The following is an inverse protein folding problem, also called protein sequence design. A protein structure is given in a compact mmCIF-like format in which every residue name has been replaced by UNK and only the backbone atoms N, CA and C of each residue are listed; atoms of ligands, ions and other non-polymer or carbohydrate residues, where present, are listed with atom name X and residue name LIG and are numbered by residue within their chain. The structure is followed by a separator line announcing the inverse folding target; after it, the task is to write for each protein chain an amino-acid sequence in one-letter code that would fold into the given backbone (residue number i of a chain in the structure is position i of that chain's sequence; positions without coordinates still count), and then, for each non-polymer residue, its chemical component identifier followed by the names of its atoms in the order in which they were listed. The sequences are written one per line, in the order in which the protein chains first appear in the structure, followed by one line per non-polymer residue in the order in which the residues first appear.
data_IF_722836906181
#
_entry.id   IF_722836906181
#
_cell.length_a   1.000
_cell.length_b   1.000
_cell.length_c   1.000
_cell.angle_alpha   90.00
_cell.angle_beta   90.00
_cell.angle_gamma   90.00
#
_symmetry.space_group_name_H-M   'P 1'
#
loop_
_entity.id
_entity.type
_entity.pdbx_description
1 polymer ?
#
# COMPACT_ATOMS: atom_id res chain seq x y z
N UNK A 1 10.50 -4.98 -22.11
CA UNK A 1 9.87 -4.47 -20.35
C UNK A 1 10.24 -2.61 -20.18
N UNK A 2 11.44 -1.87 -20.99
CA UNK A 2 11.68 -1.24 -20.94
C UNK A 2 9.63 -0.15 -21.11
N UNK A 3 8.84 -0.23 -21.81
CA UNK A 3 7.88 0.46 -22.38
C UNK A 3 6.88 0.40 -21.24
N UNK A 4 7.09 -0.77 -20.10
CA UNK A 4 5.63 -1.20 -19.04
C UNK A 4 6.53 -0.10 -17.68
N UNK A 5 7.26 -0.54 -17.89
CA UNK A 5 8.43 0.35 -16.70
C UNK A 5 8.27 2.05 -16.93
N UNK A 6 8.19 2.43 -17.75
CA UNK A 6 8.01 3.81 -18.10
C UNK A 6 6.70 4.34 -17.71
N UNK A 7 5.68 3.58 -18.48
CA UNK A 7 4.20 3.15 -18.15
C UNK A 7 3.57 3.84 -16.87
N UNK A 8 4.19 2.78 -15.80
CA UNK A 8 4.26 2.84 -14.62
C UNK A 8 4.93 4.14 -14.16
N UNK A 9 6.10 4.35 -14.14
CA UNK A 9 6.91 5.57 -13.59
C UNK A 9 5.91 6.76 -14.15
N UNK A 10 5.64 6.95 -15.25
CA UNK A 10 4.56 8.06 -15.61
C UNK A 10 3.52 7.91 -14.99
N UNK A 11 2.99 7.24 -14.54
CA UNK A 11 1.56 6.75 -13.96
C UNK A 11 1.67 7.79 -11.70
N UNK A 12 3.01 6.59 -11.93
CA UNK A 12 3.36 7.04 -10.16
C UNK A 12 3.53 8.73 -10.55
N UNK A 13 4.40 9.50 -11.34
CA UNK A 13 4.78 10.96 -11.23
C UNK A 13 3.26 11.73 -11.45
N UNK A 14 2.23 11.28 -12.18
CA UNK A 14 1.08 12.30 -12.20
C UNK A 14 0.42 12.02 -10.44
N UNK A 15 0.70 10.98 -10.43
CA UNK A 15 0.25 10.57 -8.55
C UNK A 15 0.88 11.46 -7.63
N UNK A 16 2.32 11.68 -7.97
CA UNK A 16 3.23 12.20 -7.33
C UNK A 16 2.93 13.58 -7.15
N UNK A 17 2.91 14.55 -8.64
CA UNK A 17 2.41 15.81 -9.03
C UNK A 17 1.48 15.93 -8.60
N UNK A 18 0.46 14.95 -8.37
CA UNK A 18 -0.85 15.82 -8.43
C UNK A 18 -1.28 16.84 -7.12
N UNK A 19 -2.10 18.10 -6.92
CA UNK A 19 -2.45 18.25 -6.07
C UNK A 19 -2.62 17.91 -4.85
N UNK A 20 -2.65 18.61 -3.41
CA UNK A 20 -2.35 17.96 -2.01
C UNK A 20 -3.78 17.54 -1.63
N UNK A 21 -4.74 16.95 -2.37
CA UNK A 21 -6.29 16.72 -2.66
C UNK A 21 -5.93 15.11 -2.65
N UNK A 22 -5.02 14.71 -3.10
CA UNK A 22 -4.62 12.93 -3.00
C UNK A 22 -3.99 12.28 -2.21
N UNK A 23 -3.58 13.11 -1.22
CA UNK A 23 -2.75 12.21 0.26
C UNK A 23 -4.05 11.88 1.34
N UNK A 24 -5.37 13.12 1.78
CA UNK A 24 -6.39 13.06 2.32
C UNK A 24 -7.27 11.42 1.60
N UNK A 25 -7.27 11.23 0.21
CA UNK A 25 -7.30 10.09 -0.60
C UNK A 25 -7.22 9.08 -0.49
N UNK A 26 -5.52 8.73 -0.34
CA UNK A 26 -4.63 7.75 -0.47
C UNK A 26 -5.00 6.62 0.53
N UNK A 27 -5.23 7.22 1.50
CA UNK A 27 -5.81 5.56 2.64
C UNK A 27 -6.77 4.81 1.84
N UNK A 28 -7.72 5.42 1.19
CA UNK A 28 -9.23 4.84 0.17
C UNK A 28 -8.44 3.96 -0.25
N UNK A 29 -7.28 4.80 -1.43
CA UNK A 29 -7.27 4.18 -2.50
C UNK A 29 -6.12 2.86 -1.75
N UNK A 30 -5.59 3.12 -0.71
CA UNK A 30 -4.94 1.78 -0.50
C UNK A 30 -5.60 0.63 -0.08
N UNK A 31 -6.72 0.50 0.63
CA UNK A 31 -7.40 0.06 0.90
C UNK A 31 -8.30 -0.92 -0.39
N UNK A 32 -8.58 -0.33 -1.34
CA UNK A 32 -8.76 -0.76 -2.88
C UNK A 32 -7.68 -1.38 -3.38
N UNK A 33 -6.81 -1.15 -3.52
CA UNK A 33 -5.28 -1.89 -3.88
C UNK A 33 -5.57 -3.09 -2.78
N UNK A 34 -5.75 -3.30 -1.78
CA UNK A 34 -5.55 -4.27 -0.85
C UNK A 34 -6.81 -5.16 -0.74
N UNK A 35 -8.01 -4.59 -0.91
CA UNK A 35 -9.09 -6.02 -1.49
C UNK A 35 -8.94 -6.43 -3.28
N UNK A 36 -8.41 -5.24 -3.85
CA UNK A 36 -8.32 -6.17 -5.35
C UNK A 36 -7.16 -7.22 -5.10
N UNK A 37 -6.00 -6.59 -4.25
CA UNK A 37 -5.21 -8.01 -4.53
C UNK A 37 -5.21 -9.58 -3.50
N UNK A 38 -6.28 -8.87 -2.17
CA UNK A 38 -6.66 -9.80 -1.99
C UNK A 38 -8.04 -11.01 -2.78
N UNK A 39 -8.73 -10.03 -3.41
CA UNK A 39 -9.43 -10.51 -4.56
C UNK A 39 -8.22 -11.56 -5.61
N UNK A 40 -7.77 -11.00 -6.11
CA UNK A 40 -6.86 -11.58 -7.54
C UNK A 40 -5.92 -12.83 -6.73
N UNK A 41 -4.97 -12.88 -5.31
CA UNK A 41 -5.05 -13.93 -4.83
C UNK A 41 -5.68 -14.87 -4.72
N UNK A 42 -6.94 -14.69 -3.84
CA UNK A 42 -8.06 -15.90 -4.09
C UNK A 42 -8.11 -16.89 -5.06
N UNK A 43 -8.49 -16.10 -6.34
CA UNK A 43 -8.84 -16.26 -7.45
C UNK A 43 -7.64 -17.37 -8.28
N UNK A 44 -6.66 -16.76 -7.94
CA UNK A 44 -5.13 -17.47 -8.55
C UNK A 44 -5.21 -18.98 -7.88
N UNK A 45 -5.19 -18.44 -6.62
CA UNK A 45 -4.71 -19.63 -5.59
C UNK A 45 -5.60 -20.59 -5.60
N UNK A 46 -6.98 -20.56 -6.04
CA UNK A 46 -8.04 -21.32 -6.40
C UNK A 46 -7.55 -22.02 -7.87
N UNK A 47 -6.80 -21.40 -8.84
CA UNK A 47 -6.09 -22.44 -9.79
C UNK A 47 -4.77 -23.42 -9.55
N UNK A 48 -4.35 -22.97 -8.00
CA UNK A 48 -2.79 -23.14 -8.11
C UNK A 48 -2.93 -23.71 -6.66
N UNK A 49 -4.23 -24.55 -6.44
CA UNK A 49 -4.32 -25.19 -4.67
C UNK A 49 -3.87 -26.69 -5.30
N UNK A 50 -2.41 -26.87 -5.15
CA UNK A 50 -1.96 -27.85 -4.92
C UNK A 50 -0.65 -27.66 -4.62
N UNK A 51 -0.59 -27.81 -2.68
CA UNK A 51 0.70 -27.56 -2.60
C UNK A 51 0.85 -26.09 -1.56
N UNK A 52 0.07 -26.17 -0.40
CA UNK A 52 1.25 -25.88 0.74
C UNK A 52 1.15 -24.48 1.72
N UNK A 53 0.59 -24.08 2.69
CA UNK A 53 1.00 -23.37 3.71
C UNK A 53 0.37 -21.93 3.78
N UNK A 54 -0.66 -22.65 5.47
CA UNK A 54 -0.91 -21.39 5.97
C UNK A 54 0.12 -20.10 6.66
N UNK A 55 0.25 -18.94 5.74
CA UNK A 55 0.63 -17.82 6.85
C UNK A 55 -0.01 -16.87 7.11
N UNK A 56 -0.16 -16.51 8.09
CA UNK A 56 -0.98 -15.04 8.70
C UNK A 56 -0.50 -13.86 8.54
N UNK A 57 -1.12 -12.93 8.10
CA UNK A 57 -0.90 -11.84 7.29
C UNK A 57 -0.02 -11.18 8.32
N UNK A 58 0.72 -9.94 7.76
CA UNK A 58 1.74 -9.21 8.39
C UNK A 58 1.24 -7.91 9.21
N UNK A 59 0.85 -8.03 10.32
CA UNK A 59 0.59 -6.84 11.59
C UNK A 59 1.31 -5.40 10.82
N UNK A 60 -0.19 -4.87 11.24
CA UNK A 60 -0.34 -3.07 10.23
C UNK A 60 0.84 -2.95 11.17
N UNK A 61 2.08 -2.02 10.69
CA UNK A 61 2.94 -0.90 11.14
C UNK A 61 2.24 0.08 11.33
N UNK A 62 1.40 0.49 12.34
CA UNK A 62 1.18 2.03 12.58
C UNK A 62 2.24 2.55 13.34
N UNK A 63 2.77 3.60 12.66
CA UNK A 63 3.74 4.54 13.24
C UNK A 63 2.87 5.63 13.69
N UNK A 64 2.84 5.56 15.07
CA UNK A 64 2.86 6.66 16.39
C UNK A 64 3.79 7.62 16.25
N UNK A 65 3.53 8.42 15.42
CA UNK A 65 4.56 9.74 15.16
C UNK A 65 4.26 10.94 15.54
N UNK A 66 3.66 11.05 16.76
CA UNK A 66 3.23 12.57 17.47
C UNK A 66 3.69 12.32 19.15
N UNK A 67 4.34 13.37 19.60
CA UNK A 67 4.90 14.48 19.51
C UNK A 67 6.01 14.89 20.62
N UNK A 68 6.45 15.94 20.30
CA UNK A 68 8.08 16.37 21.17
C UNK A 68 7.38 17.37 21.59
N UNK A 69 7.77 17.80 23.16
CA UNK A 69 7.58 18.58 23.87
C UNK A 69 8.52 18.31 25.14
N UNK A 70 9.40 19.43 25.09
CA UNK A 70 10.71 18.92 26.18
C UNK A 70 10.29 19.86 27.58
N UNK A 71 10.00 19.15 28.47
CA UNK A 71 9.53 19.53 29.84
C UNK A 71 11.15 19.60 30.43
N UNK A 72 11.02 21.01 30.58
CA UNK A 72 11.88 21.74 31.61
C UNK A 72 12.98 21.60 32.49
N UNK A 73 14.17 21.81 32.48
CA UNK A 73 15.15 21.67 33.75
C UNK A 73 14.70 22.75 35.01
N UNK A 74 14.25 22.11 35.84
CA UNK A 74 14.22 22.78 37.08
C UNK A 74 14.76 21.99 38.42
#
# INVERSE_FOLDING_TARGET
MKKIIQKIGRALQVVLLAPIKLPGKALNIIRYIALGLGVVETVLDDKDKNEEDESPPPEQIVSHKEKEVPDEIE
#
